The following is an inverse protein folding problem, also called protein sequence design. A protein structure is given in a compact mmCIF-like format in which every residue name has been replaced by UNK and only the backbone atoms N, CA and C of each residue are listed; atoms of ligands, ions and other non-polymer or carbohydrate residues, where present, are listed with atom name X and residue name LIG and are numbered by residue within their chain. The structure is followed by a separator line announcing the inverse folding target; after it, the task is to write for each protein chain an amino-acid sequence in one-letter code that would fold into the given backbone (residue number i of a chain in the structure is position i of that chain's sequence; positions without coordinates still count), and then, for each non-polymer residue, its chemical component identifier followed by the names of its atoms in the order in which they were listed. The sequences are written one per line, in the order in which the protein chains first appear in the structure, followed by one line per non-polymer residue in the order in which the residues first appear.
data_IF_640883972169
#
_entry.id   IF_640883972169
#
_cell.length_a   1.000
_cell.length_b   1.000
_cell.length_c   1.000
_cell.angle_alpha   90.00
_cell.angle_beta   90.00
_cell.angle_gamma   90.00
#
_symmetry.space_group_name_H-M   'P 1'
#
loop_
_entity.id
_entity.type
_entity.pdbx_description
1 polymer ?
#
# COMPACT_ATOMS: atom_id res chain seq x y z
N UNK A 1 26.61 19.86 -10.61
CA UNK A 1 27.97 19.29 -11.35
C UNK A 1 28.51 17.80 -10.70
N UNK A 2 27.58 17.02 -9.76
CA UNK A 2 27.86 16.01 -9.61
C UNK A 2 27.52 14.35 -10.62
N UNK A 3 26.86 14.89 -10.89
CA UNK A 3 26.05 13.95 -11.50
C UNK A 3 26.26 13.42 -12.82
N UNK A 4 27.44 14.54 -13.56
CA UNK A 4 27.24 14.52 -15.23
C UNK A 4 29.04 13.35 -14.77
N UNK A 5 29.85 13.70 -13.73
CA UNK A 5 31.02 13.11 -13.65
C UNK A 5 31.05 11.76 -13.12
N UNK A 6 30.28 11.73 -12.09
CA UNK A 6 29.42 10.25 -11.81
C UNK A 6 29.20 9.03 -12.77
N UNK A 7 28.27 9.56 -14.10
CA UNK A 7 28.00 9.19 -15.31
C UNK A 7 28.92 8.81 -15.93
N UNK A 8 30.09 9.31 -15.99
CA UNK A 8 31.15 8.85 -16.27
C UNK A 8 32.71 7.99 -16.05
N UNK A 9 32.53 8.05 -14.59
CA UNK A 9 32.94 6.97 -13.75
C UNK A 9 32.31 5.94 -12.92
N UNK A 10 31.28 6.10 -13.24
CA UNK A 10 30.20 4.47 -12.69
C UNK A 10 29.39 4.22 -13.60
N UNK A 11 29.60 4.57 -15.12
CA UNK A 11 28.44 4.44 -16.02
C UNK A 11 27.80 2.99 -16.03
N UNK A 12 28.54 1.42 -15.43
CA UNK A 12 27.68 0.61 -15.11
C UNK A 12 26.54 1.00 -13.72
N UNK A 13 26.96 1.79 -12.56
CA UNK A 13 25.84 1.91 -11.73
C UNK A 13 24.44 2.69 -12.10
N UNK A 14 24.97 3.50 -12.95
CA UNK A 14 23.69 4.52 -13.23
C UNK A 14 23.29 4.54 -14.43
N UNK A 15 23.80 3.05 -15.38
CA UNK A 15 23.12 2.94 -16.27
C UNK A 15 21.59 2.05 -16.41
N UNK A 16 21.40 1.07 -15.17
CA UNK A 16 20.38 1.06 -14.70
C UNK A 16 19.31 2.26 -14.24
N UNK A 17 19.48 3.25 -14.23
CA UNK A 17 18.95 4.16 -13.48
C UNK A 17 18.38 5.51 -14.69
N UNK A 18 18.98 5.11 -15.78
CA UNK A 18 18.95 6.22 -17.40
C UNK A 18 18.55 5.75 -18.20
N UNK A 19 19.04 4.14 -18.63
CA UNK A 19 18.72 3.47 -19.58
C UNK A 19 17.69 2.38 -19.74
N UNK A 20 17.62 1.81 -18.24
CA UNK A 20 16.64 0.81 -17.66
C UNK A 20 15.45 1.29 -18.44
N UNK A 21 14.17 0.31 -19.53
CA UNK A 21 12.77 0.64 -19.39
C UNK A 21 12.51 0.45 -18.60
N UNK A 22 11.11 1.28 -18.47
CA UNK A 22 10.18 1.14 -16.95
C UNK A 22 10.06 -0.65 -17.08
N UNK A 23 10.37 -1.58 -15.86
CA UNK A 23 9.78 -3.25 -15.68
C UNK A 23 8.04 -3.05 -15.47
N UNK A 24 7.59 -3.51 -16.35
CA UNK A 24 6.45 -3.80 -15.88
C UNK A 24 6.07 -4.45 -14.19
N UNK A 25 5.12 -3.71 -13.27
CA UNK A 25 4.95 -4.39 -12.04
C UNK A 25 4.75 -5.66 -12.02
N UNK A 26 5.21 -6.80 -11.60
CA UNK A 26 4.23 -8.10 -11.47
C UNK A 26 3.71 -8.00 -10.48
N UNK A 27 2.37 -9.17 -10.44
CA UNK A 27 2.38 -9.56 -9.02
C UNK A 27 3.50 -10.21 -8.18
N UNK A 28 4.05 -11.08 -8.68
CA UNK A 28 5.55 -11.89 -8.07
C UNK A 28 6.36 -11.10 -7.27
N UNK A 29 6.70 -9.24 -8.46
CA UNK A 29 7.44 -8.55 -7.38
C UNK A 29 6.85 -7.74 -6.54
N UNK A 30 5.36 -7.69 -6.61
CA UNK A 30 4.72 -6.65 -5.73
C UNK A 30 4.26 -7.91 -3.78
N UNK A 31 4.60 -9.15 -4.30
CA UNK A 31 4.61 -10.07 -2.93
C UNK A 31 6.10 -10.03 -2.58
N UNK A 32 6.94 -10.37 -3.39
CA UNK A 32 8.51 -10.15 -2.43
C UNK A 32 8.91 -8.78 -2.38
N UNK A 33 8.50 -7.82 -2.60
CA UNK A 33 8.37 -6.10 -2.66
C UNK A 33 8.69 -6.17 -0.51
N UNK A 34 7.58 -7.28 0.20
CA UNK A 34 7.44 -6.71 1.59
C UNK A 34 8.00 -7.88 2.29
N UNK A 35 8.45 -7.76 3.25
CA UNK A 35 9.05 -8.20 4.70
C UNK A 35 7.60 -8.48 5.48
N UNK A 36 6.87 -9.36 6.08
CA UNK A 36 5.41 -9.35 7.26
C UNK A 36 5.47 -9.35 8.56
N UNK A 37 5.54 -8.34 9.28
CA UNK A 37 5.39 -8.35 10.34
C UNK A 37 4.16 -9.22 11.28
N UNK A 38 4.74 -10.18 11.98
CA UNK A 38 3.95 -11.42 12.41
C UNK A 38 3.71 -11.27 13.82
N UNK A 39 2.56 -11.32 14.21
CA UNK A 39 2.38 -11.53 16.11
C UNK A 39 3.29 -12.95 16.39
N UNK A 40 3.48 -13.44 17.67
CA UNK A 40 3.97 -14.50 17.98
C UNK A 40 3.57 -15.68 17.23
N UNK A 41 4.26 -16.73 16.78
CA UNK A 41 3.50 -18.28 16.50
C UNK A 41 2.55 -18.76 17.74
N UNK A 42 1.44 -19.45 17.19
CA UNK A 42 0.26 -19.69 17.94
C UNK A 42 -0.72 -18.95 18.82
N UNK A 43 -0.58 -17.46 18.42
CA UNK A 43 -1.62 -16.57 18.68
C UNK A 43 -2.28 -16.29 18.47
N UNK A 44 -4.03 -16.04 18.74
CA UNK A 44 -5.04 -15.65 17.30
C UNK A 44 -4.37 -14.92 16.71
N UNK A 45 -3.79 -13.59 17.08
CA UNK A 45 -3.48 -12.79 16.00
C UNK A 45 -2.93 -13.76 14.89
N UNK A 46 -1.72 -14.15 14.73
CA UNK A 46 -1.22 -14.50 14.11
C UNK A 46 -2.06 -15.42 12.99
N UNK A 47 -3.03 -16.13 13.39
CA UNK A 47 -3.99 -16.98 12.89
C UNK A 47 -4.78 -16.16 11.86
N UNK A 48 -5.61 -14.51 12.68
CA UNK A 48 -6.21 -13.64 11.47
C UNK A 48 -4.96 -13.12 10.76
N UNK A 49 -3.67 -12.92 11.16
CA UNK A 49 -2.85 -12.49 10.32
C UNK A 49 -2.32 -13.30 9.07
N UNK A 50 -1.92 -14.42 9.17
CA UNK A 50 -2.31 -15.67 8.07
C UNK A 50 -3.51 -15.48 7.21
N UNK A 51 -5.06 -15.39 7.45
CA UNK A 51 -5.42 -15.30 6.41
C UNK A 51 -5.86 -14.23 5.86
N UNK A 52 -5.52 -13.14 6.33
CA UNK A 52 -5.24 -11.49 6.37
C UNK A 52 -4.48 -11.60 5.10
N UNK A 53 -3.11 -12.20 5.17
CA UNK A 53 -1.92 -12.05 4.03
C UNK A 53 -2.49 -12.73 3.38
N UNK A 54 -3.31 -14.38 3.04
CA UNK A 54 -3.84 -15.19 2.21
C UNK A 54 -4.72 -13.91 1.26
N UNK A 55 -5.82 -13.28 1.51
CA UNK A 55 -6.60 -12.56 1.24
C UNK A 55 -5.69 -11.07 0.64
N UNK A 56 -4.93 -10.62 0.82
CA UNK A 56 -4.03 -9.77 0.35
C UNK A 56 -3.51 -10.78 -0.97
N UNK A 57 -2.66 -11.68 -0.98
CA UNK A 57 -2.37 -12.28 -1.73
C UNK A 57 -3.22 -12.61 -3.04
N UNK A 58 -4.87 -13.47 -2.69
CA UNK A 58 -5.70 -13.79 -3.81
C UNK A 58 -6.16 -12.37 -4.62
N UNK A 59 -5.76 -11.52 -3.96
CA UNK A 59 -6.54 -9.84 -4.53
C UNK A 59 -5.57 -9.05 -5.15
N UNK A 60 -4.14 -9.24 -5.08
CA UNK A 60 -3.09 -9.02 -6.10
C UNK A 60 -3.50 -10.02 -7.36
N UNK A 61 -3.39 -10.73 -7.16
CA UNK A 61 -3.91 -11.38 -8.39
C UNK A 61 -5.12 -10.84 -9.78
N UNK A 62 -6.11 -10.32 -8.40
CA UNK A 62 -6.95 -10.06 -9.40
C UNK A 62 -7.05 -8.39 -10.18
N UNK A 63 -6.46 -7.86 -8.87
CA UNK A 63 -5.64 -6.38 -9.28
C UNK A 63 -4.56 -6.18 -10.51
N UNK A 64 -3.84 -7.66 -10.81
CA UNK A 64 -3.42 -7.36 -12.42
C UNK A 64 -4.38 -7.75 -13.43
N UNK A 65 -5.70 -7.73 -13.34
CA UNK A 65 -6.14 -7.78 -14.43
C UNK A 65 -7.73 -7.61 -14.79
N UNK A 66 -8.56 -7.89 -13.53
CA UNK A 66 -10.36 -7.92 -13.29
C UNK A 66 -10.35 -6.57 -13.04
N UNK A 67 -10.09 -6.15 -12.14
CA UNK A 67 -10.52 -5.03 -10.92
C UNK A 67 -10.11 -3.52 -11.39
N UNK A 68 -10.55 -2.74 -10.90
CA UNK A 68 -10.68 -1.26 -10.98
C UNK A 68 -9.46 -0.54 -10.71
N UNK A 69 -8.47 -1.14 -10.11
CA UNK A 69 -7.61 -0.89 -9.25
C UNK A 69 -6.38 -1.73 -9.68
N UNK A 70 -4.98 -1.04 -10.22
CA UNK A 70 -4.06 -1.66 -10.82
C UNK A 70 -2.95 -1.73 -9.42
N UNK A 71 -2.00 -2.46 -9.84
CA UNK A 71 -0.08 -2.75 -9.13
C UNK A 71 -0.12 -1.28 -9.05
N UNK A 72 0.03 -0.50 -9.88
CA UNK A 72 0.31 1.01 -9.87
C UNK A 72 0.30 1.91 -8.97
N UNK A 73 -1.57 1.36 -8.37
CA UNK A 73 -1.96 2.26 -7.68
C UNK A 73 -2.02 2.29 -6.49
N UNK A 74 -1.35 0.38 -5.99
CA UNK A 74 -1.00 0.08 -5.06
C UNK A 74 0.25 0.41 -4.37
N UNK A 75 1.14 0.09 -4.82
CA UNK A 75 2.29 0.82 -5.21
C UNK A 75 2.41 2.17 -4.60
N UNK A 76 1.60 3.17 -5.31
CA UNK A 76 1.45 4.67 -5.56
C UNK A 76 1.03 4.59 -4.02
N UNK A 77 -0.11 4.09 -3.59
CA UNK A 77 -0.51 4.22 -2.16
C UNK A 77 0.57 3.66 -1.08
N UNK A 78 1.20 3.08 -0.99
CA UNK A 78 1.86 2.46 0.10
C UNK A 78 3.85 3.53 -0.07
N UNK A 79 4.05 3.35 -1.45
CA UNK A 79 5.03 4.36 -1.55
C UNK A 79 5.10 5.53 -1.89
N UNK A 80 3.98 6.26 -2.76
CA UNK A 80 4.10 7.49 -3.44
C UNK A 80 4.68 7.73 -5.02
N UNK A 81 5.30 6.35 -5.23
CA UNK A 81 5.77 5.82 -6.27
C UNK A 81 5.05 5.16 -7.07
N UNK A 82 4.78 5.16 -8.52
CA UNK A 82 4.07 4.02 -9.12
C UNK A 82 4.86 2.52 -9.81
N UNK A 83 6.30 3.11 -9.46
CA UNK A 83 7.29 2.06 -9.83
C UNK A 83 8.24 1.18 -9.27
N UNK A 84 8.81 0.35 -8.71
CA UNK A 84 9.65 -0.11 -7.45
C UNK A 84 11.24 0.93 -8.28
N UNK A 85 11.77 2.17 -7.69
CA UNK A 85 12.78 2.61 -7.81
C UNK A 85 14.03 1.10 -8.39
N UNK A 86 14.68 1.91 -9.24
CA UNK A 86 15.74 0.24 -9.78
C UNK A 86 16.91 0.05 -8.95
N UNK A 87 17.24 0.53 -7.77
CA UNK A 87 18.24 0.90 -6.67
C UNK A 87 17.30 -0.02 -5.22
N UNK A 88 15.92 -0.22 -5.80
CA UNK A 88 14.86 -0.42 -4.56
C UNK A 88 15.02 0.34 -3.52
N UNK A 89 14.09 0.45 -2.46
CA UNK A 89 13.40 1.32 -1.72
C UNK A 89 14.41 1.38 -0.21
N UNK A 90 14.92 2.57 -0.10
CA UNK A 90 16.11 2.59 1.49
C UNK A 90 15.90 2.11 2.39
N UNK A 91 14.64 1.57 2.76
CA UNK A 91 14.41 0.75 3.80
C UNK A 91 13.39 -0.79 3.37
N UNK A 92 13.59 -1.99 3.82
CA UNK A 92 12.86 -2.71 3.16
C UNK A 92 10.81 -2.75 3.44
N UNK A 93 10.44 -2.55 2.35
CA UNK A 93 9.08 -2.09 2.62
C UNK A 93 8.55 -3.28 3.85
N UNK A 94 7.30 -3.17 4.15
CA UNK A 94 6.79 -3.86 5.34
C UNK A 94 5.16 -4.11 5.05
N UNK A 95 4.52 -5.33 5.51
CA UNK A 95 3.39 -5.55 5.82
C UNK A 95 2.96 -5.99 7.18
N UNK A 96 2.25 -5.02 7.88
CA UNK A 96 1.63 -5.42 9.44
C UNK A 96 0.09 -5.32 8.99
N UNK A 97 -0.34 -5.67 10.67
CA UNK A 97 -1.79 -5.67 10.95
C UNK A 97 -2.96 -4.70 11.63
N UNK A 98 -3.73 -4.16 11.28
CA UNK A 98 -4.52 -3.20 12.12
C UNK A 98 -5.78 -4.11 13.25
N UNK A 99 -4.76 -4.83 14.42
CA UNK A 99 -5.49 -5.13 15.09
C UNK A 99 -6.24 -4.28 16.25
N UNK A 100 -5.62 -3.20 17.02
CA UNK A 100 -6.53 -2.60 17.52
C UNK A 100 -7.38 -1.53 16.88
N UNK A 101 -8.50 -1.17 17.56
CA UNK A 101 -9.51 0.04 17.28
C UNK A 101 -9.28 1.01 17.01
N UNK A 102 -9.68 2.04 16.27
CA UNK A 102 -9.14 3.49 16.71
C UNK A 102 -9.58 3.98 18.03
N UNK A 103 -9.32 4.87 18.42
CA UNK A 103 -9.41 5.62 20.00
C UNK A 103 -11.40 6.03 19.67
N UNK A 104 -11.82 6.00 19.62
CA UNK A 104 -13.24 5.58 19.51
C UNK A 104 -14.05 4.59 19.28
N UNK A 105 -13.11 3.78 19.76
CA UNK A 105 -13.87 2.05 19.55
C UNK A 105 -14.60 1.69 18.39
N UNK A 106 -14.18 2.33 17.16
CA UNK A 106 -14.14 1.70 15.97
C UNK A 106 -13.44 0.92 15.35
N UNK A 107 -14.17 -0.28 14.74
CA UNK A 107 -12.76 -1.05 14.14
C UNK A 107 -11.82 -0.36 12.54
N UNK A 108 -10.88 -0.82 12.62
CA UNK A 108 -9.90 0.01 11.40
C UNK A 108 -10.42 -1.32 10.45
N UNK A 109 -11.14 -0.05 9.46
CA UNK A 109 -11.72 -1.61 8.35
C UNK A 109 -11.13 -1.13 6.76
N UNK A 110 -10.07 -0.05 6.97
CA UNK A 110 -9.73 0.60 5.80
C UNK A 110 -8.17 0.39 5.96
N UNK A 111 -7.27 0.09 5.03
CA UNK A 111 -5.76 0.14 4.65
C UNK A 111 -4.96 1.30 5.28
N UNK A 112 -3.89 1.23 5.50
CA UNK A 112 -2.87 2.77 6.13
C UNK A 112 -1.63 2.18 5.52
N UNK A 113 -1.39 3.74 5.30
CA UNK A 113 0.31 3.71 4.44
C UNK A 113 1.34 4.45 5.11
N UNK A 114 1.80 3.68 5.34
CA UNK A 114 3.53 5.07 5.88
C UNK A 114 4.27 5.39 4.69
N UNK A 115 4.13 6.21 3.98
CA UNK A 115 4.60 6.45 2.18
C UNK A 115 6.40 6.20 2.77
N UNK A 116 6.40 7.13 4.11
CA UNK A 116 8.33 7.25 4.52
C UNK A 116 9.21 5.81 4.52
N UNK A 117 8.51 5.21 5.35
CA UNK A 117 9.34 3.96 5.90
C UNK A 117 8.77 2.79 4.78
N UNK A 118 7.30 2.89 3.95
CA UNK A 118 6.55 2.02 3.11
C UNK A 118 6.66 0.84 3.56
N UNK A 119 5.43 1.45 4.87
CA UNK A 119 5.00 0.21 5.75
C UNK A 119 3.27 0.39 5.08
N UNK A 120 2.85 -1.07 4.66
CA UNK A 120 1.27 -0.88 4.43
C UNK A 120 0.45 -2.21 5.47
N UNK A 121 -0.60 -1.38 6.46
CA UNK A 121 -1.21 -1.82 7.49
C UNK A 121 -2.14 -2.55 6.41
N UNK A 122 -2.51 -4.17 6.72
CA UNK A 122 -3.75 -4.90 6.40
C UNK A 122 -4.72 -4.39 7.38
N UNK A 123 -6.46 -4.14 7.10
CA UNK A 123 -7.05 -4.57 7.66
C UNK A 123 -7.54 -5.90 8.32
N UNK A 124 -7.65 -6.34 8.99
CA UNK A 124 -8.22 -7.75 9.50
C UNK A 124 -9.73 -7.48 9.32
N UNK A 125 -10.41 -8.56 8.19
CA UNK A 125 -11.75 -8.96 8.00
C UNK A 125 -12.19 -10.44 8.13
N UNK A 126 -13.21 -11.06 7.95
CA UNK A 126 -13.51 -12.28 8.16
C UNK A 126 -13.32 -13.00 7.05
N UNK A 127 -14.17 -12.14 6.03
CA UNK A 127 -14.13 -12.66 4.23
C UNK A 127 -13.09 -12.11 3.49
N UNK A 128 -13.02 -12.59 2.10
CA UNK A 128 -12.52 -12.31 1.27
C UNK A 128 -13.28 -11.23 1.08
N UNK A 129 -14.19 -10.59 0.66
CA UNK A 129 -15.11 -10.06 -0.02
C UNK A 129 -15.21 -8.70 1.21
N UNK A 130 -15.24 -8.43 2.19
CA UNK A 130 -15.17 -7.37 2.93
C UNK A 130 -13.54 -6.56 2.42
N UNK A 131 -12.37 -7.57 2.26
CA UNK A 131 -11.56 -7.08 2.63
C UNK A 131 -11.12 -6.48 1.26
N UNK A 132 -11.35 -7.04 0.39
CA UNK A 132 -10.91 -6.78 -0.98
C UNK A 132 -11.81 -5.24 -1.03
N UNK A 133 -13.40 -5.19 -0.71
CA UNK A 133 -13.97 -3.95 -0.48
C UNK A 133 -13.27 -2.41 -0.37
N UNK A 134 -13.03 -2.78 1.34
CA UNK A 134 -12.36 -2.18 2.04
C UNK A 134 -10.65 -1.51 1.80
N UNK A 135 -10.08 -2.45 0.94
CA UNK A 135 -9.01 -2.62 0.39
C UNK A 135 -9.36 -1.30 -0.93
N UNK A 136 -9.89 -1.59 -1.74
CA UNK A 136 -9.95 -0.91 -3.09
C UNK A 136 -10.63 0.45 -2.52
N UNK A 137 -11.74 0.45 -1.65
CA UNK A 137 -12.44 2.07 -1.18
C UNK A 137 -11.25 2.65 -0.75
N UNK A 138 -10.13 1.86 -0.12
CA UNK A 138 -9.69 2.93 1.25
C UNK A 138 -8.31 3.34 0.05
N UNK A 139 -7.69 2.67 -0.83
CA UNK A 139 -7.07 3.04 -2.29
C UNK A 139 -7.41 3.99 -3.10
N UNK A 140 -8.72 3.82 -3.55
CA UNK A 140 -8.74 4.83 -4.33
C UNK A 140 -9.00 6.16 -3.76
N UNK A 141 -9.75 6.43 -2.53
CA UNK A 141 -10.19 7.64 -1.78
C UNK A 141 -9.07 8.24 -1.45
N UNK A 142 -7.74 7.71 -1.15
CA UNK A 142 -6.66 8.08 -0.79
C UNK A 142 -5.46 9.14 -0.88
N UNK A 143 -6.03 9.16 -2.56
CA UNK A 143 -5.76 10.56 -2.72
C UNK A 143 -7.06 12.08 -2.13
N UNK A 144 -7.85 11.83 -1.88
CA UNK A 144 -9.26 12.86 -1.65
C UNK A 144 -8.83 13.32 0.41
N UNK A 145 -8.46 12.13 0.76
CA UNK A 145 -8.44 12.45 2.06
C UNK A 145 -7.46 13.90 2.80
N UNK A 146 -6.66 14.35 1.80
CA UNK A 146 -6.06 15.48 2.10
C UNK A 146 -6.60 17.02 1.41
N UNK A 147 -7.99 17.04 0.28
CA UNK A 147 -8.61 18.07 0.19
C UNK A 147 -9.59 18.01 0.36
N UNK A 148 -9.79 19.14 1.55
CA UNK A 148 -11.10 19.54 1.86
C UNK A 148 -11.84 20.31 1.08
N UNK A 149 -12.43 19.44 0.04
CA UNK A 149 -13.09 20.18 -1.39
C UNK A 149 -14.59 20.83 0.06
N UNK A 150 -14.25 22.04 -0.08
CA UNK A 150 -15.21 22.89 0.37
C UNK A 150 -16.18 22.92 -1.32
N UNK A 151 -17.13 23.11 -1.58
CA UNK A 151 -18.28 23.01 -2.94
C UNK A 151 -19.02 21.52 -3.03
N UNK A 152 -19.88 21.19 -2.39
CA UNK A 152 -21.62 20.91 -2.68
C UNK A 152 -21.39 20.11 -3.69
N UNK A 153 -22.30 18.74 -3.11
CA UNK A 153 -23.60 18.14 -3.08
C UNK A 153 -24.07 16.78 -4.11
N UNK A 154 -24.41 15.62 -3.14
CA UNK A 154 -24.80 14.61 -3.74
C UNK A 154 -23.96 13.69 -4.24
N UNK A 155 -23.12 12.92 -2.68
CA UNK A 155 -22.80 11.72 -2.25
C UNK A 155 -22.74 11.44 -0.97
N UNK A 156 -23.31 11.86 0.04
CA UNK A 156 -22.88 12.09 1.51
C UNK A 156 -24.32 11.01 1.90
N UNK A 157 -24.25 10.31 1.86
CA UNK A 157 -25.32 9.51 3.07
C UNK A 157 -24.55 8.20 3.68
N UNK A 158 -23.54 7.75 3.50
CA UNK A 158 -22.66 6.54 4.48
C UNK A 158 -21.73 7.32 4.29
N UNK A 159 -21.11 7.90 6.00
CA UNK A 159 -19.83 7.53 6.12
C UNK A 159 -19.94 8.46 7.73
N UNK A 160 -19.92 8.17 8.78
CA UNK A 160 -19.83 9.43 10.21
C UNK A 160 -18.27 10.16 10.44
N UNK A 161 -18.29 11.20 10.45
CA UNK A 161 -17.37 12.01 10.81
C UNK A 161 -16.40 11.86 11.63
N UNK A 162 -15.43 10.98 11.24
CA UNK A 162 -14.13 10.40 11.74
C UNK A 162 -12.85 10.55 10.98
N UNK A 163 -12.23 11.12 10.86
CA UNK A 163 -10.81 11.54 10.90
C UNK A 163 -10.32 10.10 10.43
N UNK A 164 -10.54 8.95 9.55
CA UNK A 164 -9.92 8.14 9.40
C UNK A 164 -8.29 8.77 8.30
N UNK A 165 -7.54 8.53 8.99
CA UNK A 165 -5.97 9.36 8.17
C UNK A 165 -5.44 7.79 7.53
N UNK A 166 -5.68 7.52 6.43
CA UNK A 166 -5.15 6.38 5.80
C UNK A 166 -3.81 6.74 5.11
N UNK A 167 -3.25 7.82 5.30
CA UNK A 167 -1.71 8.18 5.11
C UNK A 167 -1.23 8.92 5.86
N UNK A 168 -0.18 8.78 6.32
CA UNK A 168 0.76 9.28 7.15
C UNK A 168 1.74 9.90 6.25
N UNK A 169 1.62 11.74 6.03
CA UNK A 169 2.46 12.35 4.99
C UNK A 169 3.50 13.23 6.42
N UNK A 170 4.71 13.29 5.90
CA UNK A 170 5.45 14.03 6.43
C UNK A 170 5.00 15.35 6.13
#
# INVERSE_FOLDING_TARGET
LKVAEAMRTHPEILRPIFVSGHNQLTVQNMMSLFDTVFSPLGSNARRAENLTLMFWRDWLIEADGSRPISLQNILTFVSGVDLIPPLGFPERPQIEFLHAPLENGSRRRYPEANTCSVVMRLPIHETFEEFQEYMESGIIQSPTFGFEYRFKTAFLAVFPRTKVFMKEAC
#
